data_IF_341374811375
#
_entry.id   IF_341374811375
#
_cell.length_a   1.000
_cell.length_b   1.000
_cell.length_c   1.000
_cell.angle_alpha   90.00
_cell.angle_beta   90.00
_cell.angle_gamma   90.00
#
_symmetry.space_group_name_H-M   'P 1'
#
loop_
_entity.id
_entity.type
_entity.pdbx_description
1 polymer ?
#
# COMPACT_ATOMS: atom_id res chain seq x y z
N UNK A 1 91.46 -5.22 -44.84
CA UNK A 1 90.19 -4.03 -45.21
C UNK A 1 89.13 -5.73 -44.80
N UNK A 2 88.36 -4.56 -43.55
CA UNK A 2 87.05 -5.83 -42.89
C UNK A 2 86.06 -4.89 -43.34
N UNK A 3 85.31 -5.87 -43.76
CA UNK A 3 83.89 -5.14 -43.56
C UNK A 3 83.29 -5.34 -42.02
N UNK A 4 82.41 -4.37 -41.56
CA UNK A 4 81.54 -4.02 -40.58
C UNK A 4 79.89 -4.95 -41.01
N UNK A 5 79.81 -6.00 -39.63
CA UNK A 5 78.00 -6.73 -40.05
C UNK A 5 77.22 -5.81 -39.07
N UNK A 6 76.26 -5.21 -39.39
CA UNK A 6 74.75 -4.61 -38.78
C UNK A 6 74.38 -5.42 -38.44
N UNK A 7 73.97 -5.94 -37.10
CA UNK A 7 73.07 -6.73 -36.59
C UNK A 7 71.61 -5.79 -36.82
N UNK A 8 70.83 -5.99 -37.54
CA UNK A 8 69.33 -5.48 -37.01
C UNK A 8 68.53 -5.97 -35.83
N UNK A 9 68.46 -5.29 -35.04
CA UNK A 9 67.62 -5.79 -33.86
C UNK A 9 66.24 -5.55 -34.30
N UNK A 10 65.10 -6.56 -34.16
CA UNK A 10 63.81 -6.21 -34.41
C UNK A 10 62.95 -6.32 -32.98
N UNK A 11 62.92 -5.36 -32.95
CA UNK A 11 61.69 -5.18 -31.38
C UNK A 11 60.55 -5.29 -31.45
N UNK A 12 60.38 -6.17 -30.96
CA UNK A 12 58.82 -6.92 -30.39
C UNK A 12 57.80 -6.17 -29.55
N UNK A 13 56.98 -5.09 -29.97
CA UNK A 13 56.15 -4.50 -29.11
C UNK A 13 55.09 -5.55 -28.80
N UNK A 14 55.02 -6.24 -27.31
CA UNK A 14 53.90 -7.09 -27.35
C UNK A 14 52.93 -6.18 -26.78
N UNK A 15 51.81 -5.68 -26.90
CA UNK A 15 50.91 -4.87 -26.60
C UNK A 15 49.99 -5.94 -25.50
N UNK A 16 50.28 -5.37 -24.22
CA UNK A 16 48.59 -6.20 -23.14
C UNK A 16 47.26 -5.59 -23.41
N UNK A 17 46.37 -6.25 -23.76
CA UNK A 17 45.47 -5.93 -23.79
C UNK A 17 44.95 -6.48 -22.11
N UNK A 18 44.37 -5.34 -21.69
CA UNK A 18 43.84 -5.49 -20.46
C UNK A 18 42.55 -5.56 -20.50
N UNK A 19 42.08 -6.60 -20.84
CA UNK A 19 40.58 -6.89 -20.27
C UNK A 19 40.02 -6.55 -19.10
N UNK A 20 39.50 -5.15 -19.36
CA UNK A 20 38.62 -4.78 -17.58
C UNK A 20 37.21 -5.90 -17.50
N UNK A 21 37.41 -6.21 -16.90
CA UNK A 21 36.21 -7.12 -16.01
C UNK A 21 35.31 -5.95 -15.94
N UNK A 22 34.25 -5.52 -16.61
CA UNK A 22 32.97 -5.10 -16.17
C UNK A 22 32.25 -5.76 -15.15
N UNK A 23 32.54 -5.50 -13.90
CA UNK A 23 31.33 -5.96 -12.83
C UNK A 23 30.07 -4.91 -13.33
N UNK A 24 29.04 -5.67 -13.90
CA UNK A 24 27.26 -5.86 -13.48
C UNK A 24 26.92 -5.88 -12.03
N UNK A 25 26.39 -4.08 -11.96
CA UNK A 25 25.70 -3.74 -10.77
C UNK A 25 24.87 -4.71 -10.54
N UNK A 26 24.42 -5.06 -8.84
CA UNK A 26 23.85 -6.31 -8.77
C UNK A 26 22.12 -6.21 -9.27
N UNK A 27 21.32 -6.45 -10.69
CA UNK A 27 19.99 -5.65 -10.33
C UNK A 27 19.08 -5.49 -9.75
N UNK A 28 18.45 -4.51 -9.51
CA UNK A 28 17.87 -4.06 -8.46
C UNK A 28 15.96 -5.04 -7.91
N UNK A 29 16.23 -5.42 -7.01
CA UNK A 29 14.89 -6.81 -6.96
C UNK A 29 13.74 -5.80 -7.43
N UNK A 30 13.12 -6.43 -7.97
CA UNK A 30 11.55 -6.34 -8.35
C UNK A 30 10.98 -5.20 -7.66
N UNK A 31 9.98 -4.27 -7.53
CA UNK A 31 9.37 -3.26 -6.88
C UNK A 31 8.13 -4.60 -6.75
N UNK A 32 7.76 -4.54 -4.79
CA UNK A 32 6.87 -5.04 -4.10
C UNK A 32 6.20 -5.61 -4.91
N UNK A 33 5.11 -4.74 -5.65
CA UNK A 33 3.73 -4.93 -6.42
C UNK A 33 3.89 -6.19 -7.85
N UNK A 34 5.33 -6.05 -8.03
CA UNK A 34 5.58 -7.22 -9.12
C UNK A 34 6.04 -8.37 -8.65
N UNK A 35 6.25 -8.45 -7.38
CA UNK A 35 6.21 -10.12 -6.60
C UNK A 35 5.20 -10.81 -5.68
N UNK A 36 3.73 -9.66 -5.62
CA UNK A 36 2.30 -10.16 -5.31
C UNK A 36 1.55 -10.89 -6.39
N UNK A 37 1.42 -12.19 -5.57
CA UNK A 37 0.67 -13.05 -6.89
C UNK A 37 -0.97 -12.47 -7.33
N UNK A 38 -1.33 -11.25 -6.59
CA UNK A 38 -2.40 -10.37 -6.87
C UNK A 38 -2.22 -9.00 -6.58
N UNK A 39 -2.72 -8.21 -7.65
CA UNK A 39 -3.05 -7.08 -6.98
C UNK A 39 -4.17 -6.02 -7.71
N UNK A 40 -5.30 -6.96 -7.33
CA UNK A 40 -6.57 -6.63 -7.85
C UNK A 40 -6.62 -6.26 -9.78
N UNK A 41 -5.90 -6.14 -10.17
CA UNK A 41 -5.92 -5.98 -11.84
C UNK A 41 -6.12 -4.25 -12.15
N UNK A 42 -6.17 -3.47 -11.12
CA UNK A 42 -5.81 -1.84 -11.32
C UNK A 42 -4.65 -1.38 -11.66
N UNK A 43 -5.03 -0.07 -12.06
CA UNK A 43 -3.78 0.67 -12.82
C UNK A 43 -3.30 1.16 -11.36
N UNK A 44 -3.74 1.33 -10.36
CA UNK A 44 -3.29 2.30 -9.13
C UNK A 44 -3.02 0.86 -7.50
N UNK A 45 -2.18 1.25 -7.13
CA UNK A 45 -1.99 -0.05 -6.00
C UNK A 45 -1.54 1.16 -4.93
N UNK A 46 -2.11 0.85 -3.49
CA UNK A 46 -1.69 0.90 -2.79
C UNK A 46 -1.08 -0.20 -1.55
N UNK A 47 0.27 -0.23 -1.39
CA UNK A 47 0.61 -1.34 -0.20
C UNK A 47 0.79 -0.72 1.25
N UNK A 48 0.52 -1.60 2.11
CA UNK A 48 0.98 -1.18 3.44
C UNK A 48 1.39 -2.41 4.16
N UNK A 49 2.84 -1.97 4.54
CA UNK A 49 4.02 -3.25 4.58
C UNK A 49 4.14 -2.80 6.28
N UNK A 50 4.40 -4.09 6.93
CA UNK A 50 4.72 -4.21 8.68
C UNK A 50 6.04 -5.05 8.71
N UNK A 51 7.14 -4.77 9.56
CA UNK A 51 7.70 -5.84 9.60
C UNK A 51 7.45 -7.19 10.44
N UNK A 52 6.32 -6.93 10.57
CA UNK A 52 6.05 -8.25 11.34
C UNK A 52 3.89 -8.24 11.75
N UNK A 53 3.47 -9.12 12.00
CA UNK A 53 2.08 -9.30 12.57
C UNK A 53 2.05 -8.82 13.82
N UNK A 54 2.82 -8.78 14.86
CA UNK A 54 2.62 -7.61 15.68
C UNK A 54 3.41 -6.13 16.07
N UNK A 55 3.27 -5.72 14.78
CA UNK A 55 3.59 -4.33 14.29
C UNK A 55 2.55 -3.51 14.20
N UNK A 56 2.76 -2.21 14.96
CA UNK A 56 1.85 -1.24 15.05
C UNK A 56 2.31 0.12 14.10
N UNK A 57 3.29 -0.03 13.40
CA UNK A 57 3.74 0.76 12.39
C UNK A 57 4.58 -0.08 11.14
N UNK A 58 4.10 0.51 10.57
CA UNK A 58 4.99 0.36 8.98
C UNK A 58 4.75 1.16 7.71
N UNK A 59 5.10 1.04 7.03
CA UNK A 59 5.05 1.80 5.38
C UNK A 59 4.08 1.79 4.35
N UNK A 60 3.46 2.65 4.45
CA UNK A 60 2.18 3.03 3.35
C UNK A 60 3.23 3.24 1.87
N UNK A 61 3.04 2.83 0.86
CA UNK A 61 3.33 3.06 -0.37
C UNK A 61 2.40 3.08 -1.81
N UNK A 62 2.48 4.19 -2.68
CA UNK A 62 1.32 4.09 -4.07
C UNK A 62 2.52 3.68 -5.03
N UNK A 63 1.48 3.23 -5.91
CA UNK A 63 1.80 3.08 -7.07
C UNK A 63 0.73 3.35 -8.42
N UNK A 64 1.58 3.22 -9.35
CA UNK A 64 0.92 3.62 -10.41
C UNK A 64 1.61 2.41 -11.70
N UNK A 65 0.72 1.96 -12.49
CA UNK A 65 1.18 1.20 -13.31
C UNK A 65 1.53 1.86 -14.55
N UNK A 66 2.83 1.85 -15.22
CA UNK A 66 2.94 2.59 -16.32
C UNK A 66 3.51 1.27 -16.88
N UNK A 67 3.01 1.37 -18.70
CA UNK A 67 3.39 0.36 -19.65
C UNK A 67 3.97 -0.81 -19.10
N UNK A 68 2.32 -1.15 -18.41
CA UNK A 68 2.50 -2.72 -18.07
C UNK A 68 3.81 -2.70 -16.54
N UNK A 69 4.28 -1.67 -16.44
CA UNK A 69 5.34 -1.80 -15.16
C UNK A 69 4.83 -0.91 -14.06
N UNK A 70 5.33 -1.51 -12.47
CA UNK A 70 4.31 -1.05 -11.54
C UNK A 70 5.88 -0.05 -11.19
N UNK A 71 5.55 1.69 -11.13
CA UNK A 71 6.21 2.89 -10.79
C UNK A 71 5.81 3.42 -9.55
N UNK A 72 6.73 3.32 -8.32
CA UNK A 72 6.23 3.86 -6.83
C UNK A 72 6.23 5.50 -7.29
N UNK A 73 5.13 5.52 -6.76
CA UNK A 73 4.51 7.43 -7.15
C UNK A 73 4.98 8.20 -5.52
N UNK A 74 5.32 7.69 -4.44
CA UNK A 74 5.25 7.96 -3.30
C UNK A 74 4.86 7.04 -2.46
N UNK A 75 5.61 7.20 -1.41
CA UNK A 75 5.28 6.49 0.39
C UNK A 75 5.05 7.59 1.69
N UNK A 76 4.44 7.23 2.53
CA UNK A 76 4.51 7.83 4.19
C UNK A 76 4.83 6.50 5.43
N UNK A 77 5.22 7.16 6.53
CA UNK A 77 4.65 6.14 7.81
C UNK A 77 3.00 5.58 7.99
N UNK A 78 3.30 4.63 8.11
CA UNK A 78 1.59 3.63 8.69
C UNK A 78 2.09 3.40 9.85
N UNK A 79 0.42 3.82 10.61
CA UNK A 79 0.24 3.38 11.64
C UNK A 79 -0.88 1.92 11.37
N UNK A 80 -0.58 0.73 12.35
CA UNK A 80 -1.78 0.03 12.10
C UNK A 80 -2.56 0.06 13.61
N UNK A 81 -3.45 -1.47 13.42
CA UNK A 81 -4.01 -1.43 15.06
C UNK A 81 -3.26 -2.00 15.87
N UNK A 82 -3.53 -1.53 17.41
CA UNK A 82 -3.02 -1.70 18.78
C UNK A 82 -2.29 -2.58 18.80
N UNK A 83 -2.87 -3.67 18.61
CA UNK A 83 -2.74 -5.39 18.49
C UNK A 83 -2.00 -5.41 17.24
N UNK A 84 -1.37 -4.75 16.29
CA UNK A 84 -0.92 -5.15 14.98
C UNK A 84 -1.63 -6.05 14.14
N UNK A 85 -1.63 -6.47 12.86
CA UNK A 85 -2.36 -6.97 11.78
C UNK A 85 -2.53 -8.62 11.84
N UNK A 86 -3.69 -8.51 11.72
CA UNK A 86 -4.57 -10.54 11.36
C UNK A 86 -5.01 -10.74 10.10
N UNK A 87 -5.20 -11.83 9.37
CA UNK A 87 -5.73 -12.20 8.04
C UNK A 87 -6.94 -11.80 8.16
N UNK A 88 -7.51 -10.92 7.01
CA UNK A 88 -8.65 -10.76 7.20
C UNK A 88 -9.74 -11.43 7.09
N UNK A 89 -9.50 -12.75 7.03
CA UNK A 89 -10.85 -13.79 7.38
C UNK A 89 -10.68 -14.27 8.96
N UNK A 90 -9.47 -14.37 9.57
CA UNK A 90 -9.38 -14.27 10.88
C UNK A 90 -9.72 -13.08 11.85
N UNK A 91 -10.05 -12.30 10.96
CA UNK A 91 -10.50 -10.49 11.90
C UNK A 91 -12.10 -10.79 12.71
N UNK A 92 -11.76 -11.06 13.83
CA UNK A 92 -13.13 -10.38 14.94
C UNK A 92 -13.65 -9.22 15.19
N UNK A 93 -14.64 -8.81 15.70
CA UNK A 93 -15.08 -7.30 15.75
C UNK A 93 -14.51 -6.77 17.37
N UNK A 94 -13.97 -5.99 17.21
CA UNK A 94 -13.54 -5.27 18.31
C UNK A 94 -11.85 -5.56 18.73
N UNK A 95 -10.79 -6.48 17.80
CA UNK A 95 -9.67 -6.69 18.25
C UNK A 95 -8.90 -5.77 17.77
N UNK A 96 -9.07 -4.83 17.72
CA UNK A 96 -7.65 -3.85 17.81
C UNK A 96 -6.74 -3.63 16.49
N UNK A 97 -6.74 -4.34 15.44
CA UNK A 97 -6.25 -5.24 14.72
C UNK A 97 -6.68 -4.40 13.18
N UNK A 98 -5.59 -4.34 12.07
CA UNK A 98 -5.62 -3.70 10.82
C UNK A 98 -5.83 -5.60 10.30
N UNK A 99 -7.01 -5.34 8.99
CA UNK A 99 -7.14 -6.55 8.44
C UNK A 99 -5.63 -6.67 7.58
N UNK A 100 -4.85 -7.76 6.87
CA UNK A 100 -4.11 -7.96 6.06
C UNK A 100 -5.11 -8.64 4.88
N UNK A 101 -4.29 -8.33 3.84
CA UNK A 101 -5.57 -8.82 2.33
C UNK A 101 -4.95 -8.17 1.06
N UNK A 102 -5.71 -8.25 0.20
CA UNK A 102 -6.19 -7.43 -1.09
C UNK A 102 -7.60 -6.86 -0.86
N UNK A 103 -7.72 -5.32 -0.89
CA UNK A 103 -8.93 -5.02 -0.90
C UNK A 103 -9.22 -4.06 -1.87
N UNK A 104 -10.60 -3.55 -2.09
CA UNK A 104 -10.89 -2.59 -3.30
C UNK A 104 -10.95 -0.94 -2.40
N UNK A 105 -10.83 -0.23 -2.69
CA UNK A 105 -11.18 1.31 -2.44
C UNK A 105 -12.39 2.16 -3.02
N UNK A 106 -13.36 1.44 -2.53
CA UNK A 106 -14.94 1.71 -2.69
C UNK A 106 -15.09 3.25 -3.19
N UNK A 107 -14.72 4.26 -2.01
CA UNK A 107 -14.92 5.57 -1.95
C UNK A 107 -13.70 5.96 -1.19
N UNK A 108 -13.88 7.95 -0.87
CA UNK A 108 -13.37 8.43 0.25
C UNK A 108 -14.52 8.92 0.96
N UNK A 109 -13.36 9.20 1.90
CA UNK A 109 -14.66 10.34 2.94
C UNK A 109 -14.23 11.38 4.11
N UNK A 110 -14.40 12.03 4.81
CA UNK A 110 -14.00 13.23 5.37
C UNK A 110 -15.02 13.97 5.57
N UNK A 111 -14.32 14.51 6.69
CA UNK A 111 -15.04 15.82 7.73
C UNK A 111 -14.24 16.71 6.66
N UNK A 112 -13.36 17.10 6.25
CA UNK A 112 -13.07 18.12 5.47
C UNK A 112 -13.37 17.82 4.15
N UNK A 113 -13.34 19.27 3.42
CA UNK A 113 -13.63 18.70 1.88
C UNK A 113 -12.83 18.02 1.07
N UNK A 114 -13.43 17.39 -0.14
CA UNK A 114 -12.07 16.83 -0.70
C UNK A 114 -11.16 17.43 -0.89
N UNK A 115 -9.89 17.13 -0.92
CA UNK A 115 -8.66 17.50 -1.89
C UNK A 115 -8.91 17.89 -2.99
N UNK A 116 -8.01 19.48 -3.99
CA UNK A 116 -8.29 20.08 -4.20
C UNK A 116 -7.62 18.58 -5.76
N UNK A 117 -8.65 18.46 -7.14
CA UNK A 117 -8.51 17.63 -8.29
C UNK A 117 -8.81 16.45 -7.69
N UNK A 118 -9.72 16.38 -7.04
CA UNK A 118 -10.16 14.68 -6.56
C UNK A 118 -11.03 14.41 -7.72
N UNK A 119 -10.83 13.03 -8.03
CA UNK A 119 -11.62 12.75 -9.10
C UNK A 119 -12.38 11.46 -8.88
N UNK A 120 -12.13 10.72 -7.79
CA UNK A 120 -12.35 9.85 -6.73
C UNK A 120 -13.79 9.92 -6.10
N UNK A 121 -14.57 8.70 -5.89
CA UNK A 121 -15.50 9.15 -5.24
C UNK A 121 -15.70 9.78 -4.04
N UNK A 122 -15.96 10.63 -3.55
CA UNK A 122 -15.80 11.57 -2.55
C UNK A 122 -17.05 11.56 -1.32
N UNK A 123 -17.24 11.31 -0.33
CA UNK A 123 -18.74 11.43 0.78
C UNK A 123 -18.42 12.54 1.77
N UNK A 124 -18.87 13.22 2.08
CA UNK A 124 -18.65 14.39 2.85
C UNK A 124 -19.43 13.80 4.46
N UNK A 125 -18.59 13.48 5.68
CA UNK A 125 -19.23 13.45 6.54
C UNK A 125 -19.50 14.75 7.41
N UNK A 126 -21.28 14.40 8.20
CA UNK A 126 -21.91 15.34 8.46
C UNK A 126 -22.48 15.02 9.94
N UNK A 127 -23.20 15.66 10.38
CA UNK A 127 -23.39 15.01 11.67
C UNK A 127 -24.68 13.89 11.95
N UNK A 128 -24.91 13.72 10.62
CA UNK A 128 -26.23 12.76 10.75
C UNK A 128 -25.26 11.32 9.72
N UNK A 129 -23.92 11.25 9.67
CA UNK A 129 -23.35 10.31 9.43
C UNK A 129 -22.48 8.91 10.16
N UNK A 130 -23.04 7.96 10.18
CA UNK A 130 -22.83 7.13 11.44
C UNK A 130 -22.29 5.69 10.52
N UNK A 131 -21.51 5.07 10.91
CA UNK A 131 -21.30 3.67 10.63
C UNK A 131 -21.87 2.58 11.94
N UNK A 132 -22.20 1.94 11.45
CA UNK A 132 -23.15 0.68 11.84
C UNK A 132 -22.26 -0.57 12.33
N UNK A 133 -21.59 -0.86 13.55
CA UNK A 133 -20.80 -1.90 14.31
C UNK A 133 -22.13 -2.76 15.02
N UNK A 134 -23.13 -2.30 14.62
CA UNK A 134 -24.58 -3.33 15.75
C UNK A 134 -24.92 -4.69 15.06
N UNK A 135 -23.75 -6.01 15.30
CA UNK A 135 -24.05 -7.10 14.56
C UNK A 135 -25.73 -7.56 14.72
N UNK A 136 -26.35 -6.86 15.31
CA UNK A 136 -28.07 -7.43 15.40
C UNK A 136 -29.04 -6.89 14.58
N UNK A 137 -28.06 -5.31 14.24
CA UNK A 137 -28.58 -4.68 12.85
C UNK A 137 -28.46 -5.00 11.71
N UNK A 138 -29.67 -4.89 10.73
CA UNK A 138 -29.78 -4.95 9.49
C UNK A 138 -28.94 -4.26 8.41
N UNK A 139 -28.15 -2.97 9.28
CA UNK A 139 -27.38 -2.30 9.04
C UNK A 139 -25.75 -2.35 9.14
N UNK A 140 -25.36 -3.39 9.71
CA UNK A 140 -24.01 -4.22 10.39
C UNK A 140 -23.15 -3.96 9.40
N UNK A 141 -22.31 -3.37 9.19
CA UNK A 141 -20.69 -3.25 9.04
C UNK A 141 -21.22 -2.16 7.22
N UNK A 142 -21.95 -1.17 7.88
CA UNK A 142 -22.31 0.02 6.34
C UNK A 142 -22.21 1.27 7.16
N UNK A 143 -22.25 1.92 6.16
CA UNK A 143 -22.21 3.39 6.09
C UNK A 143 -23.55 3.76 6.41
N UNK A 144 -24.75 4.59 7.20
CA UNK A 144 -26.19 4.75 7.56
C UNK A 144 -26.05 6.75 7.39
N UNK A 145 -26.97 7.02 6.95
CA UNK A 145 -27.53 8.32 7.60
C UNK A 145 -29.09 8.43 7.51
N UNK A 146 -29.44 8.79 7.96
CA UNK A 146 -29.21 8.95 9.27
C UNK A 146 -28.88 7.65 10.39
N UNK A 147 -28.63 7.05 11.49
CA UNK A 147 -28.46 5.49 11.90
C UNK A 147 -29.84 5.45 12.19
N UNK A 148 -29.89 3.98 11.55
CA UNK A 148 -30.81 3.21 11.94
C UNK A 148 -31.36 2.57 13.17
N UNK A 149 -32.82 2.49 13.55
CA UNK A 149 -33.02 1.98 14.69
C UNK A 149 -32.44 1.04 15.48
N UNK A 150 -32.82 0.05 14.71
CA UNK A 150 -32.32 -1.09 14.85
C UNK A 150 -30.60 -1.50 14.98
N UNK A 151 -29.75 -0.43 14.95
CA UNK A 151 -28.72 -0.30 14.98
C UNK A 151 -28.13 0.70 16.51
N UNK A 152 -27.62 0.06 17.48
CA UNK A 152 -27.25 0.55 18.86
C UNK A 152 -26.30 1.36 18.38
N UNK A 153 -26.41 3.27 19.13
CA UNK A 153 -25.51 3.97 19.29
C UNK A 153 -24.44 3.28 19.64
N UNK A 154 -24.45 2.50 21.28
CA UNK A 154 -23.06 2.48 21.83
C UNK A 154 -22.37 1.76 20.82
N UNK A 155 -23.05 0.91 19.79
CA UNK A 155 -22.42 -0.30 18.71
C UNK A 155 -22.05 0.30 17.22
N UNK A 156 -22.00 1.71 17.81
CA UNK A 156 -21.77 2.08 16.20
C UNK A 156 -20.72 3.96 16.28
N UNK A 157 -20.14 3.89 15.29
CA UNK A 157 -19.09 5.17 15.22
C UNK A 157 -20.11 6.43 14.78
N UNK A 158 -20.55 7.26 15.29
CA UNK A 158 -20.68 9.04 14.75
C UNK A 158 -19.60 9.36 14.25
N UNK A 159 -19.70 9.56 13.05
CA UNK A 159 -19.18 9.58 11.94
C UNK A 159 -17.89 11.13 12.35
N UNK A 160 -18.87 12.22 12.57
CA UNK A 160 -18.74 13.45 13.19
C UNK A 160 -17.93 13.60 14.30
N UNK A 161 -17.71 12.89 15.37
CA UNK A 161 -17.14 12.94 16.19
C UNK A 161 -15.92 12.36 16.48
N UNK A 162 -15.08 11.85 15.08
CA UNK A 162 -13.96 11.61 14.92
C UNK A 162 -13.13 12.63 14.16
N UNK A 163 -13.20 13.76 14.21
CA UNK A 163 -12.33 14.70 13.37
C UNK A 163 -10.81 14.68 13.07
N UNK A 164 -9.84 13.94 13.97
CA UNK A 164 -8.64 13.87 13.32
C UNK A 164 -8.44 12.07 12.18
N UNK A 165 -8.97 11.04 13.04
CA UNK A 165 -9.41 9.92 12.36
C UNK A 165 -10.07 10.59 10.86
N UNK A 166 -10.92 10.93 10.91
CA UNK A 166 -11.65 11.15 9.70
C UNK A 166 -12.06 12.40 9.32
N UNK A 167 -10.61 13.13 9.50
CA UNK A 167 -10.43 14.05 8.87
C UNK A 167 -10.39 14.01 7.04
N UNK A 168 -9.78 13.20 6.47
CA UNK A 168 -9.62 12.31 5.06
C UNK A 168 -9.63 11.16 5.00
N UNK A 169 -10.35 10.32 4.75
CA UNK A 169 -10.29 8.72 4.74
C UNK A 169 -10.32 8.09 3.74
N UNK A 170 -10.32 6.88 3.60
CA UNK A 170 -11.31 5.80 2.50
C UNK A 170 -11.72 4.47 2.57
N UNK A 171 -12.20 3.93 2.67
CA UNK A 171 -13.02 2.47 3.17
C UNK A 171 -12.08 2.07 2.24
N UNK A 172 -12.11 0.51 2.88
CA UNK A 172 -11.03 0.05 2.02
C UNK A 172 -11.68 -1.77 1.83
N UNK A 173 -13.23 -1.58 1.68
CA UNK A 173 -14.13 -2.81 0.86
C UNK A 173 -13.66 -4.08 1.65
N UNK A 174 -13.34 -3.94 3.24
CA UNK A 174 -12.89 -5.02 4.06
C UNK A 174 -14.75 -5.32 4.47
N UNK A 175 -14.95 -6.98 4.51
CA UNK A 175 -16.02 -7.33 4.23
C UNK A 175 -17.10 -6.47 4.92
N UNK A 176 -18.22 -6.36 4.70
CA UNK A 176 -19.72 -6.42 4.77
C UNK A 176 -20.50 -7.52 5.27
N UNK A 177 -20.25 -8.71 5.63
CA UNK A 177 -20.82 -9.22 6.51
C UNK A 177 -20.11 -9.50 7.66
N UNK A 178 -20.83 -10.41 8.54
CA UNK A 178 -20.80 -10.24 9.96
C UNK A 178 -19.52 -11.36 10.32
N UNK A 179 -18.54 -10.68 11.27
CA UNK A 179 -16.64 -11.30 10.98
C UNK A 179 -17.72 -12.53 12.31
N UNK A 180 -17.14 -13.72 12.21
CA UNK A 180 -17.42 -14.58 12.89
C UNK A 180 -18.68 -15.61 13.02
N UNK A 181 -19.74 -14.76 11.93
CA UNK A 181 -20.80 -15.28 12.06
C UNK A 181 -21.03 -16.73 11.27
#
# INVERSE_FOLDING_TARGET
MRPLLAAAGTSVCASLLVLGAVSAAPAASPPLPARMADTGGGTQLITAVAAGTSSTTGTLTWWNRRHGHWVKAGSAPARFGAKGLVEGTARRQNPFTTPTGLYDLPFAFGIRAAPTGTTYKYRPVHARSWWCEDNGSKSYNRWTEPRPADCRASESEHRASYETPYAIATDIGFTYTRPGG
#
